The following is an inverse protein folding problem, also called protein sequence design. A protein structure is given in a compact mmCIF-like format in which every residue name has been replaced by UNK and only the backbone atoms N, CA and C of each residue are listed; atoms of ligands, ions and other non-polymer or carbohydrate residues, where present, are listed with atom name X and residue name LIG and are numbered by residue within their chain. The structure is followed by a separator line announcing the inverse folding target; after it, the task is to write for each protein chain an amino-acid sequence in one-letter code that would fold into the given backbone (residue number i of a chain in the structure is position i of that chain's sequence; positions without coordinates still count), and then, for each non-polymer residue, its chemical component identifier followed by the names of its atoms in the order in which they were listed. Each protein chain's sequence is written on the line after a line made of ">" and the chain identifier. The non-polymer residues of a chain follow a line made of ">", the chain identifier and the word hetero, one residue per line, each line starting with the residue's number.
data_IF_560149331977
#
_entry.id   IF_560149331977
#
_cell.length_a   1.000
_cell.length_b   1.000
_cell.length_c   1.000
_cell.angle_alpha   90.00
_cell.angle_beta   90.00
_cell.angle_gamma   90.00
#
_symmetry.space_group_name_H-M   'P 1'
#
loop_
_entity.id
_entity.type
_entity.pdbx_description
1 polymer ?
#
# COMPACT_ATOMS: atom_id res chain seq x y z
N UNK A 1 16.86 2.71 36.36
CA UNK A 1 15.72 1.84 36.53
C UNK A 1 14.69 2.93 37.54
N UNK A 2 15.08 4.27 38.58
CA UNK A 2 14.16 4.85 38.81
C UNK A 2 13.38 6.48 38.16
N UNK A 3 14.01 6.04 37.29
CA UNK A 3 13.55 7.46 36.77
C UNK A 3 11.97 6.93 35.65
N UNK A 4 12.29 5.87 35.12
CA UNK A 4 11.36 4.95 34.44
C UNK A 4 9.88 5.43 35.10
N UNK A 5 10.38 4.37 36.31
CA UNK A 5 9.23 4.19 38.07
C UNK A 5 8.67 5.21 37.88
N UNK A 6 8.98 6.42 38.47
CA UNK A 6 8.97 7.56 38.96
C UNK A 6 7.44 8.34 37.75
N UNK A 7 7.94 8.16 36.30
CA UNK A 7 6.99 9.04 35.22
C UNK A 7 6.12 7.33 34.53
N UNK A 8 6.38 6.30 34.71
CA UNK A 8 5.36 5.07 34.43
C UNK A 8 4.79 4.40 35.13
N UNK A 9 4.96 4.08 36.48
CA UNK A 9 3.82 3.78 37.65
C UNK A 9 3.04 4.35 37.80
N UNK A 10 2.38 5.39 37.53
CA UNK A 10 1.31 6.14 37.35
C UNK A 10 0.21 5.53 36.55
N UNK A 11 0.43 4.81 35.38
CA UNK A 11 -0.31 4.38 34.83
C UNK A 11 -1.04 3.60 35.10
N UNK A 12 -2.24 3.43 35.48
CA UNK A 12 -2.79 2.17 35.84
C UNK A 12 -3.02 1.55 34.52
N UNK A 13 -2.78 0.03 34.36
CA UNK A 13 -3.87 -0.81 33.50
C UNK A 13 -5.18 -0.66 33.15
N UNK A 14 -5.48 0.43 32.58
CA UNK A 14 -6.48 0.44 32.08
C UNK A 14 -7.30 -0.89 31.40
N UNK A 15 -8.20 -1.04 31.72
CA UNK A 15 -9.09 -2.35 30.85
C UNK A 15 -9.21 -2.49 29.45
N UNK A 16 -8.84 -3.34 28.94
CA UNK A 16 -8.72 -3.32 27.44
C UNK A 16 -10.09 -3.07 26.51
N UNK A 17 -10.32 -2.35 25.82
CA UNK A 17 -11.82 -1.59 25.45
C UNK A 17 -11.59 -3.02 24.39
N UNK A 18 -12.83 -3.91 24.43
CA UNK A 18 -12.99 -4.56 23.28
C UNK A 18 -13.03 -4.33 21.76
N UNK A 19 -11.97 -4.45 20.92
CA UNK A 19 -12.03 -3.88 19.99
C UNK A 19 -12.74 -4.27 18.80
N UNK A 20 -13.72 -3.41 18.12
CA UNK A 20 -14.52 -4.12 17.26
C UNK A 20 -13.79 -3.66 15.87
N UNK A 21 -13.61 -5.15 15.54
CA UNK A 21 -12.91 -5.65 14.20
C UNK A 21 -12.88 -4.76 12.84
N UNK A 22 -12.40 -3.89 12.15
CA UNK A 22 -11.86 -3.36 11.48
C UNK A 22 -12.82 -3.95 9.86
N UNK A 23 -13.11 -3.27 8.95
CA UNK A 23 -14.17 -4.02 7.97
C UNK A 23 -13.26 -2.91 7.00
N UNK A 24 -12.67 -3.57 5.58
CA UNK A 24 -12.47 -2.90 4.27
C UNK A 24 -14.07 -2.16 3.99
N UNK A 25 -13.69 -0.92 3.44
CA UNK A 25 -14.72 -0.64 2.37
C UNK A 25 -14.05 -0.11 1.55
N UNK A 26 -14.42 -0.44 -0.01
CA UNK A 26 -14.07 0.05 -1.20
C UNK A 26 -14.73 1.71 -1.58
N UNK A 27 -14.26 2.47 -2.34
CA UNK A 27 -14.31 3.52 -2.62
C UNK A 27 -13.92 4.44 -3.20
N UNK A 28 -14.43 5.85 -3.59
CA UNK A 28 -13.77 6.81 -4.71
C UNK A 28 -13.62 8.28 -3.80
N UNK A 29 -12.63 8.49 -3.68
CA UNK A 29 -12.56 9.94 -3.32
C UNK A 29 -11.99 10.40 -4.22
N UNK A 30 -12.24 11.83 -4.65
CA UNK A 30 -11.43 12.99 -5.09
C UNK A 30 -11.79 14.35 -4.81
N UNK A 31 -10.13 14.84 -4.59
CA UNK A 31 -10.02 16.15 -4.10
C UNK A 31 -9.15 17.08 -5.13
N UNK A 32 -9.99 18.38 -5.93
CA UNK A 32 -9.28 19.26 -6.49
C UNK A 32 -8.61 20.66 -6.07
N UNK A 33 -7.44 20.00 -6.39
CA UNK A 33 -6.62 21.02 -5.78
C UNK A 33 -5.81 21.94 -7.12
N UNK A 34 -5.56 23.20 -6.89
CA UNK A 34 -4.10 23.51 -7.95
C UNK A 34 -2.90 23.23 -7.69
N UNK A 35 -2.41 21.88 -8.15
CA UNK A 35 -1.12 21.75 -7.93
C UNK A 35 -0.64 21.21 -9.56
N UNK A 36 0.55 21.32 -9.92
CA UNK A 36 1.53 20.87 -10.84
C UNK A 36 1.03 19.57 -11.48
N UNK A 37 0.93 18.56 -10.40
CA UNK A 37 0.82 17.04 -10.20
C UNK A 37 -0.58 16.34 -10.06
N UNK A 38 -1.03 15.99 -10.65
CA UNK A 38 -2.07 14.61 -9.91
C UNK A 38 -1.55 13.51 -9.64
N UNK A 39 -1.63 13.39 -8.09
CA UNK A 39 -1.42 12.48 -7.41
C UNK A 39 -2.64 10.85 -6.95
N UNK A 40 -2.61 9.77 -7.70
CA UNK A 40 -2.76 8.64 -7.19
C UNK A 40 -3.00 7.88 -6.24
N UNK A 41 -3.61 7.75 -5.33
CA UNK A 41 -3.55 6.58 -4.47
C UNK A 41 -4.56 5.25 -4.46
N UNK A 42 -4.11 3.60 -5.03
CA UNK A 42 -5.12 2.38 -5.02
C UNK A 42 -4.73 1.88 -3.66
N UNK A 43 -6.20 1.92 -3.31
CA UNK A 43 -5.91 0.99 -1.79
C UNK A 43 -6.84 -0.30 -2.16
N UNK A 44 -6.16 -1.28 -1.30
CA UNK A 44 -6.82 -2.89 -1.75
C UNK A 44 -7.04 -3.74 -0.45
N UNK A 45 -7.76 -4.30 -0.23
CA UNK A 45 -7.88 -5.01 1.47
C UNK A 45 -6.77 -6.10 0.83
N UNK A 46 -5.84 -5.58 2.55
CA UNK A 46 -4.70 -6.92 2.88
C UNK A 46 -4.69 -7.47 3.75
N UNK A 47 -3.47 -8.18 4.77
CA UNK A 47 -4.31 -8.79 5.71
C UNK A 47 -3.58 -8.38 7.06
N UNK A 48 -4.07 -8.76 7.88
CA UNK A 48 -3.59 -7.90 9.49
C UNK A 48 -1.74 -8.84 9.89
N UNK A 49 -1.08 -8.23 10.64
CA UNK A 49 0.27 -8.82 11.12
C UNK A 49 -0.30 -10.20 12.09
N UNK A 50 -1.08 -10.31 12.13
CA UNK A 50 -1.65 -11.58 12.73
C UNK A 50 -1.84 -12.55 12.74
N UNK A 51 -1.73 -12.61 11.51
CA UNK A 51 -1.35 -13.79 10.08
C UNK A 51 0.14 -13.42 9.21
N UNK A 52 1.02 -14.38 10.27
CA UNK A 52 2.21 -13.28 10.15
C UNK A 52 2.65 -14.36 8.91
N UNK A 53 2.32 -15.42 8.23
CA UNK A 53 2.66 -16.38 7.32
C UNK A 53 2.55 -15.49 5.85
N UNK A 54 0.92 -14.83 5.83
CA UNK A 54 0.43 -13.78 4.82
C UNK A 54 1.00 -12.52 4.64
N UNK A 55 1.27 -11.53 6.05
CA UNK A 55 2.05 -10.64 5.96
C UNK A 55 2.80 -10.52 5.38
N UNK A 56 3.98 -11.72 5.38
CA UNK A 56 5.09 -11.62 5.19
C UNK A 56 5.18 -11.51 3.32
N UNK A 57 3.83 -12.62 2.97
CA UNK A 57 4.19 -12.08 1.12
C UNK A 57 4.09 -11.15 0.69
N UNK A 58 2.37 -10.75 1.56
CA UNK A 58 2.48 -9.00 1.57
C UNK A 58 3.21 -8.08 1.55
N UNK A 59 3.98 -7.88 2.03
CA UNK A 59 5.14 -7.42 2.20
C UNK A 59 6.27 -7.64 1.23
N UNK A 60 6.35 -8.78 0.91
CA UNK A 60 7.33 -9.42 -0.24
C UNK A 60 7.00 -9.09 -1.76
N UNK A 61 5.39 -8.90 -1.67
CA UNK A 61 4.93 -8.20 -3.13
C UNK A 61 4.95 -6.51 -3.01
N UNK A 62 4.81 -6.40 -1.82
CA UNK A 62 5.14 -4.99 -1.74
C UNK A 62 6.41 -4.58 -2.43
N UNK A 63 7.15 -5.09 -2.13
CA UNK A 63 8.77 -4.93 -2.38
C UNK A 63 8.75 -5.06 -4.21
N UNK A 64 8.49 -6.13 -4.52
CA UNK A 64 8.67 -6.82 -6.11
C UNK A 64 7.72 -5.72 -6.96
N UNK A 65 6.55 -5.08 -6.60
CA UNK A 65 5.82 -4.67 -7.30
C UNK A 65 6.10 -3.00 -7.30
N UNK A 66 6.49 -2.42 -6.07
CA UNK A 66 6.72 -0.96 -5.74
C UNK A 66 8.16 -0.39 -5.28
N UNK A 67 8.30 -1.82 -4.58
CA UNK A 67 9.45 -0.71 -3.23
C UNK A 67 10.63 -0.91 -3.56
N UNK A 68 11.00 -0.52 -4.88
CA UNK A 68 12.34 0.24 -5.24
C UNK A 68 12.53 0.22 -6.77
N UNK A 69 13.93 0.49 -7.25
CA UNK A 69 14.35 1.11 -8.10
C UNK A 69 14.45 0.29 -9.26
N UNK A 70 14.27 -1.62 -8.49
CA UNK A 70 14.26 -2.64 -9.78
C UNK A 70 12.80 -3.38 -9.59
N UNK A 71 11.82 -2.47 -9.16
CA UNK A 71 10.99 -2.94 -8.87
C UNK A 71 9.84 -2.66 -9.96
N UNK A 72 8.66 -3.42 -10.42
CA UNK A 72 7.63 -3.56 -11.78
C UNK A 72 7.36 -2.35 -12.09
N UNK A 73 6.85 -1.48 -11.02
CA UNK A 73 5.87 -0.17 -11.52
C UNK A 73 7.00 0.88 -11.44
N UNK A 74 8.05 0.94 -11.17
CA UNK A 74 9.52 1.73 -11.11
C UNK A 74 9.74 1.40 -12.63
N UNK A 75 10.33 -0.05 -13.28
CA UNK A 75 10.68 0.15 -14.18
C UNK A 75 9.47 0.39 -15.67
N UNK A 76 8.57 -0.02 -15.28
CA UNK A 76 7.31 0.13 -16.61
C UNK A 76 6.85 1.76 -16.52
N UNK A 77 6.67 1.98 -15.01
CA UNK A 77 5.98 3.85 -15.69
C UNK A 77 6.72 4.55 -15.79
N UNK A 78 7.55 4.41 -14.79
CA UNK A 78 8.84 5.75 -14.37
C UNK A 78 9.91 5.65 -16.05
N UNK A 79 10.92 4.42 -16.02
CA UNK A 79 11.60 4.23 -16.26
C UNK A 79 11.43 4.02 -18.04
N UNK A 80 10.32 3.28 -18.52
CA UNK A 80 9.91 2.67 -20.04
C UNK A 80 8.52 3.41 -20.31
N UNK A 81 8.38 3.92 -19.41
CA UNK A 81 7.00 5.07 -20.08
C UNK A 81 6.86 6.38 -19.59
N UNK A 82 7.72 6.76 -18.99
CA UNK A 82 7.92 7.99 -18.17
C UNK A 82 6.68 8.98 -17.77
N UNK A 83 5.73 7.67 -17.69
CA UNK A 83 4.96 8.59 -17.40
C UNK A 83 4.49 9.00 -15.66
N UNK A 84 5.21 8.85 -14.64
CA UNK A 84 5.30 8.71 -13.33
C UNK A 84 6.87 9.30 -12.82
N UNK A 85 6.85 10.63 -11.64
CA UNK A 85 8.27 10.76 -11.19
C UNK A 85 8.45 10.18 -10.25
N UNK A 86 7.14 9.63 -9.08
CA UNK A 86 6.98 9.30 -7.92
C UNK A 86 6.06 8.06 -8.61
N UNK A 87 6.40 6.99 -8.28
CA UNK A 87 5.85 5.67 -8.52
C UNK A 87 5.76 4.57 -7.26
N UNK A 88 4.94 3.70 -6.27
CA UNK A 88 5.68 3.04 -5.63
C UNK A 88 3.82 2.57 -5.40
N UNK A 89 4.57 1.19 -4.09
CA UNK A 89 3.44 0.23 -3.41
C UNK A 89 4.26 -0.32 -1.76
N UNK A 90 3.51 -0.07 -1.12
CA UNK A 90 3.42 -0.79 0.25
C UNK A 90 2.43 -1.12 1.01
N UNK A 91 2.74 -2.40 2.06
CA UNK A 91 1.61 -2.99 3.01
C UNK A 91 1.83 -2.24 4.13
N UNK A 92 0.50 -2.07 4.59
CA UNK A 92 0.48 -1.47 6.03
C UNK A 92 -0.77 -2.40 6.42
N UNK A 93 -0.01 -3.15 7.52
CA UNK A 93 -0.79 -4.58 8.43
C UNK A 93 -1.34 -3.50 9.38
N UNK A 94 -2.08 -3.77 10.15
CA UNK A 94 -2.84 -3.60 11.35
C UNK A 94 -3.09 -5.06 12.30
N UNK A 95 -3.64 -4.76 13.18
CA UNK A 95 -3.95 -6.36 14.38
C UNK A 95 -4.48 -7.02 13.54
N UNK A 96 -6.00 -6.23 12.95
CA UNK A 96 -6.76 -6.85 13.05
C UNK A 96 -7.27 -6.68 11.17
N UNK A 97 -6.27 -5.93 10.66
CA UNK A 97 -6.52 -5.32 9.24
C UNK A 97 -5.54 -5.08 8.30
N UNK A 98 -5.17 -5.40 6.99
CA UNK A 98 -4.07 -3.92 6.54
C UNK A 98 -5.01 -3.99 4.85
N UNK A 99 -4.10 -2.96 4.45
CA UNK A 99 -4.64 -2.12 3.06
C UNK A 99 -2.50 -2.17 2.40
N UNK A 100 -3.21 -2.70 1.48
CA UNK A 100 -2.15 -2.61 0.05
C UNK A 100 -2.43 -1.45 -0.44
N UNK A 101 -1.29 -0.53 -0.77
CA UNK A 101 -1.61 0.44 -1.56
C UNK A 101 -0.53 0.75 -2.55
N UNK A 102 -0.46 1.18 -3.64
CA UNK A 102 0.01 1.64 -4.53
C UNK A 102 -0.44 3.13 -4.48
N UNK A 103 0.84 3.65 -5.05
CA UNK A 103 0.78 5.50 -5.24
C UNK A 103 1.70 6.04 -6.34
N UNK A 104 1.12 7.11 -7.01
CA UNK A 104 1.61 7.47 -7.74
C UNK A 104 1.71 8.90 -8.55
N UNK A 105 2.45 9.84 -8.81
CA UNK A 105 2.27 11.15 -9.20
C UNK A 105 2.73 11.58 -10.32
N UNK A 106 2.03 11.88 -11.64
CA UNK A 106 1.87 12.59 -12.84
C UNK A 106 1.13 13.68 -13.42
N UNK A 107 1.93 14.26 -14.61
CA UNK A 107 0.61 15.15 -14.64
C UNK A 107 -0.36 15.04 -15.46
N UNK A 108 -1.50 15.73 -15.23
CA UNK A 108 -2.77 15.84 -15.32
C UNK A 108 -3.27 15.67 -16.98
N UNK A 109 -2.34 15.55 -17.44
CA UNK A 109 -2.99 14.53 -18.69
C UNK A 109 -2.51 13.21 -19.26
N UNK A 110 -1.91 12.91 -18.28
CA UNK A 110 -1.06 11.41 -18.29
C UNK A 110 -2.01 10.74 -17.25
N UNK A 111 -2.55 11.22 -16.67
CA UNK A 111 -3.46 10.07 -15.66
C UNK A 111 -4.16 9.07 -15.88
N UNK A 112 -5.17 8.94 -17.55
CA UNK A 112 -5.62 7.74 -17.98
C UNK A 112 -4.62 7.12 -18.49
N UNK A 113 -3.48 7.56 -18.97
CA UNK A 113 -2.41 6.33 -19.49
C UNK A 113 -1.95 5.99 -18.09
N UNK A 114 -1.63 6.78 -16.91
CA UNK A 114 -1.11 6.05 -15.83
C UNK A 114 -1.92 5.10 -15.42
N UNK A 115 -3.24 5.43 -14.90
CA UNK A 115 -4.13 4.19 -14.40
C UNK A 115 -4.31 2.60 -15.00
N UNK A 116 -4.14 3.11 -16.46
CA UNK A 116 -4.09 1.67 -17.92
C UNK A 116 -3.18 1.38 -17.10
N UNK A 117 -2.12 1.84 -17.79
CA UNK A 117 -0.55 0.63 -17.14
C UNK A 117 -0.43 0.41 -15.87
N UNK A 118 -0.91 0.69 -14.59
CA UNK A 118 -1.20 0.71 -13.48
C UNK A 118 -2.10 -0.67 -13.46
N UNK A 119 -2.86 -1.04 -13.58
CA UNK A 119 -4.13 -1.50 -13.59
C UNK A 119 -3.53 -3.27 -14.81
N UNK A 120 -2.97 -2.35 -15.91
CA UNK A 120 -2.01 -3.62 -17.13
C UNK A 120 -0.97 -4.68 -15.74
N UNK A 121 -0.15 -3.71 -15.34
CA UNK A 121 0.59 -4.37 -14.53
C UNK A 121 -0.10 -5.26 -13.17
N UNK A 122 -1.04 -4.79 -12.20
CA UNK A 122 -1.68 -5.69 -11.39
C UNK A 122 -2.03 -6.90 -12.44
N UNK A 123 -2.76 -6.67 -13.21
CA UNK A 123 -3.31 -8.04 -13.62
C UNK A 123 -2.33 -9.19 -14.16
N UNK A 124 -0.92 -8.24 -14.60
CA UNK A 124 -0.76 -9.17 -15.33
C UNK A 124 0.23 -10.15 -14.27
N UNK A 125 0.55 -9.30 -12.75
CA UNK A 125 0.85 -10.26 -11.79
C UNK A 125 -0.05 -11.10 -11.53
N UNK A 126 -1.50 -11.22 -11.59
CA UNK A 126 -2.65 -12.19 -10.97
C UNK A 126 -2.44 -13.21 -11.90
N UNK A 127 -2.41 -13.15 -13.40
CA UNK A 127 -2.05 -13.93 -14.33
C UNK A 127 -1.36 -14.96 -14.37
N UNK A 128 0.19 -14.41 -13.53
CA UNK A 128 1.24 -15.19 -13.64
C UNK A 128 1.88 -15.68 -12.20
N UNK A 129 1.12 -15.38 -11.32
CA UNK A 129 0.69 -15.86 -10.25
C UNK A 129 -0.27 -17.38 -10.74
N UNK A 130 -0.98 -17.24 -11.13
CA UNK A 130 -2.05 -18.48 -11.44
C UNK A 130 -1.22 -19.57 -12.62
N UNK A 131 -0.42 -19.14 -12.97
CA UNK A 131 0.96 -20.22 -14.07
C UNK A 131 1.90 -20.75 -13.34
N UNK A 132 2.04 -19.78 -11.92
CA UNK A 132 3.17 -20.73 -11.24
C UNK A 132 2.90 -21.73 -10.03
N UNK A 133 1.49 -22.17 -10.38
CA UNK A 133 0.76 -23.05 -9.12
C UNK A 133 0.32 -24.32 -10.04
N UNK A 134 0.84 -24.62 -11.00
CA UNK A 134 0.23 -25.50 -11.87
C UNK A 134 1.83 -25.74 -12.71
#
# INVERSE_FOLDING_TARGET
>A
TNFAEKYFLPFSSASRQKLVPAVYKGGFKHTRKTLEQTSIALGFESVPYSNITEFYYAQILSVILGGGLSSRLFQIIREKHGLAYSVGSFNSSYYDSGIFSIYASTDHKNVNKLLNSLMGEIQKIQENAILTLF
#
